data_IF_592502193528
#
_entry.id   IF_592502193528
#
_cell.length_a   1.000
_cell.length_b   1.000
_cell.length_c   1.000
_cell.angle_alpha   90.00
_cell.angle_beta   90.00
_cell.angle_gamma   90.00
#
_symmetry.space_group_name_H-M   'P 1'
#
loop_
_entity.id
_entity.type
_entity.pdbx_description
1 polymer ?
#
# COMPACT_ATOMS: atom_id res chain seq x y z
N UNK A 1 2.85 -11.88 -3.88
CA UNK A 1 2.14 -11.57 -5.38
C UNK A 1 1.47 -10.17 -5.35
N UNK A 2 1.15 -9.33 -5.61
CA UNK A 2 0.07 -8.38 -5.54
C UNK A 2 0.50 -8.05 -7.38
N UNK A 3 -0.75 -8.14 -7.69
CA UNK A 3 -1.45 -7.56 -9.10
C UNK A 3 -1.75 -6.49 -9.17
N UNK A 4 -1.27 -5.25 -10.16
CA UNK A 4 -1.31 -3.70 -10.20
C UNK A 4 -1.85 -3.65 -11.23
N UNK A 5 -2.38 -2.81 -11.46
CA UNK A 5 -3.00 -2.17 -12.45
C UNK A 5 -3.03 -0.33 -11.84
N UNK A 6 -2.30 0.14 -13.03
CA UNK A 6 -2.02 1.86 -12.97
C UNK A 6 -2.78 2.21 -14.04
N UNK A 7 -3.35 3.85 -13.23
CA UNK A 7 -4.34 4.65 -13.66
C UNK A 7 -2.52 6.29 -13.96
N UNK A 8 -3.88 7.12 -13.39
CA UNK A 8 -2.95 8.32 -13.57
C UNK A 8 -2.60 9.07 -12.46
N UNK A 9 -1.27 8.05 -11.78
CA UNK A 9 -0.60 8.72 -10.41
C UNK A 9 -1.08 7.65 -9.45
N UNK A 10 -2.14 6.80 -9.58
CA UNK A 10 -2.46 6.13 -8.50
C UNK A 10 -2.68 4.48 -9.12
N UNK A 11 -2.35 3.72 -8.38
CA UNK A 11 -2.44 1.96 -8.57
C UNK A 11 -3.26 1.47 -7.83
N UNK A 12 -4.45 0.27 -7.98
CA UNK A 12 -5.03 -1.00 -7.48
C UNK A 12 -3.97 -2.09 -6.69
N UNK A 13 -3.82 -2.33 -5.61
CA UNK A 13 -3.30 -2.89 -4.97
C UNK A 13 -4.58 -4.26 -5.11
N UNK A 14 -4.46 -5.56 -5.24
CA UNK A 14 -5.59 -6.79 -5.22
C UNK A 14 -5.10 -7.12 -4.32
N UNK A 15 -6.10 -7.54 -2.53
CA UNK A 15 -5.59 -7.99 -1.71
C UNK A 15 -6.11 -9.44 -2.13
N UNK A 16 -5.87 -10.90 -1.43
CA UNK A 16 -6.39 -11.69 -1.52
C UNK A 16 -7.60 -12.12 -0.96
N UNK A 17 -8.02 -11.04 -0.11
CA UNK A 17 -9.30 -10.59 0.25
C UNK A 17 -9.95 -9.92 -1.31
N UNK A 18 -11.20 -9.96 -1.77
CA UNK A 18 -11.74 -9.72 -2.96
C UNK A 18 -12.30 -7.63 -2.92
N UNK A 19 -11.52 -7.58 -1.93
CA UNK A 19 -11.65 -6.06 -1.37
C UNK A 19 -10.27 -5.05 -2.40
N UNK A 20 -10.38 -3.88 -3.57
CA UNK A 20 -9.00 -3.61 -4.30
C UNK A 20 -9.26 -2.38 -3.26
N UNK A 21 -8.21 -2.00 -3.40
CA UNK A 21 -7.79 -1.20 -3.07
C UNK A 21 -6.52 0.14 -3.57
N UNK A 22 -6.64 1.13 -3.28
CA UNK A 22 -6.11 1.92 -4.14
C UNK A 22 -5.67 3.17 -3.37
N UNK A 23 -4.09 3.29 -4.41
CA UNK A 23 -3.01 3.82 -3.60
C UNK A 23 -1.76 4.57 -4.26
N UNK A 24 -0.74 4.96 -3.78
CA UNK A 24 0.45 5.08 -3.90
C UNK A 24 1.46 4.77 -3.03
N UNK A 25 2.33 4.59 -3.67
CA UNK A 25 4.13 4.54 -2.76
C UNK A 25 4.63 6.32 -2.82
N UNK A 26 5.45 5.95 -1.41
CA UNK A 26 6.58 7.03 -1.78
C UNK A 26 7.65 6.26 -1.24
N UNK A 27 8.83 6.85 -2.02
CA UNK A 27 10.33 6.24 -1.15
C UNK A 27 11.31 7.57 -1.84
N UNK A 28 11.52 7.83 -0.79
CA UNK A 28 12.75 8.56 -0.33
C UNK A 28 13.86 8.88 0.49
N UNK A 29 15.17 9.42 0.86
CA UNK A 29 15.78 8.67 1.73
C UNK A 29 15.69 9.57 3.06
N UNK A 30 15.46 8.36 4.09
CA UNK A 30 15.03 7.83 5.64
C UNK A 30 13.62 7.59 5.39
N UNK A 31 12.47 8.35 4.43
CA UNK A 31 11.33 7.48 4.37
C UNK A 31 10.73 6.98 3.38
N UNK A 32 9.93 5.82 3.95
CA UNK A 32 9.16 5.13 3.06
C UNK A 32 7.70 5.42 3.42
N UNK A 33 6.80 5.99 2.44
CA UNK A 33 5.04 5.86 2.56
C UNK A 33 4.79 5.14 2.37
N UNK A 34 3.46 4.27 2.94
CA UNK A 34 2.37 4.14 1.52
C UNK A 34 0.97 5.03 1.74
N UNK A 35 0.09 4.97 0.90
CA UNK A 35 -1.33 5.45 1.49
C UNK A 35 -2.25 4.69 0.50
N UNK A 36 -2.98 4.22 0.92
CA UNK A 36 -4.21 2.97 0.89
C UNK A 36 -5.61 3.54 0.52
N UNK A 37 -6.84 3.50 0.09
CA UNK A 37 -7.67 3.05 0.52
C UNK A 37 -9.11 2.52 0.01
N UNK A 38 -10.16 2.12 0.09
CA UNK A 38 -11.55 1.95 -0.83
C UNK A 38 -11.88 2.77 -1.88
N UNK A 39 -12.74 2.23 -2.42
CA UNK A 39 -13.49 3.09 -3.34
C UNK A 39 -14.22 3.86 -2.33
N UNK A 40 -14.36 5.14 -3.00
CA UNK A 40 -15.49 6.32 -2.03
C UNK A 40 -14.75 6.93 -0.99
N UNK A 41 -13.51 6.22 -0.35
CA UNK A 41 -12.94 6.75 0.24
C UNK A 41 -13.23 6.98 1.87
N UNK A 42 -14.15 5.88 1.88
CA UNK A 42 -14.56 5.50 3.25
C UNK A 42 -14.40 5.14 4.28
N UNK A 43 -12.77 4.21 3.69
CA UNK A 43 -11.87 3.84 4.57
C UNK A 43 -10.02 3.87 3.92
N UNK A 44 -9.86 4.44 4.55
CA UNK A 44 -8.46 4.90 4.04
C UNK A 44 -7.25 4.78 4.95
N UNK A 45 -5.91 4.48 4.51
CA UNK A 45 -4.89 3.76 5.35
C UNK A 45 -3.45 4.54 5.32
N UNK A 46 -3.13 5.29 5.95
CA UNK A 46 -1.64 5.82 5.62
C UNK A 46 -0.51 5.56 6.91
N UNK A 47 0.86 5.13 5.97
CA UNK A 47 2.13 4.67 6.75
C UNK A 47 3.05 5.32 6.64
N UNK A 48 3.93 5.30 7.48
CA UNK A 48 5.32 5.85 7.18
C UNK A 48 6.46 5.28 7.94
N UNK A 49 7.21 4.51 7.56
CA UNK A 49 8.99 4.45 8.33
C UNK A 49 10.07 5.22 8.40
N UNK A 50 10.78 5.54 9.37
CA UNK A 50 11.35 6.44 9.30
C UNK A 50 12.60 5.54 9.12
N UNK A 51 13.14 4.85 8.33
CA UNK A 51 14.01 4.26 7.75
C UNK A 51 13.75 3.54 6.62
N UNK A 52 15.22 3.69 5.36
CA UNK A 52 14.50 2.98 4.36
C UNK A 52 15.16 1.68 4.22
N UNK A 53 14.36 0.63 4.18
CA UNK A 53 14.70 -0.77 4.37
C UNK A 53 16.04 -1.27 3.20
N UNK A 54 16.25 -2.37 3.22
CA UNK A 54 17.09 -2.71 2.19
C UNK A 54 16.45 -2.74 0.48
N UNK A 55 17.21 -2.60 -0.38
CA UNK A 55 16.58 -3.11 -1.45
C UNK A 55 15.86 -4.61 -1.58
N UNK A 56 16.49 -5.37 -0.95
CA UNK A 56 16.24 -6.63 -0.66
C UNK A 56 14.67 -6.93 0.07
N UNK A 57 14.49 -5.87 0.38
CA UNK A 57 13.24 -6.14 2.20
C UNK A 57 11.90 -6.73 1.46
N UNK A 58 11.69 -7.45 1.62
CA UNK A 58 10.16 -7.67 1.04
C UNK A 58 9.03 -6.37 2.06
N UNK A 59 8.18 -6.50 1.15
CA UNK A 59 7.17 -4.64 1.18
C UNK A 59 7.22 -4.62 2.89
N UNK A 60 7.47 -4.33 3.48
CA UNK A 60 7.29 -3.70 4.87
C UNK A 60 5.79 -3.50 5.36
N UNK A 61 5.08 -3.35 4.29
CA UNK A 61 3.44 -2.87 5.05
C UNK A 61 2.31 -3.88 4.48
N UNK A 62 2.55 -4.75 3.95
CA UNK A 62 1.77 -6.19 3.21
C UNK A 62 0.99 -6.79 4.49
N UNK A 63 1.86 -6.87 5.55
CA UNK A 63 0.75 -7.35 6.74
C UNK A 63 0.34 -6.81 7.18
N UNK A 64 0.48 -5.32 7.53
CA UNK A 64 -0.61 -4.03 7.61
C UNK A 64 -1.68 -3.63 6.55
N UNK A 65 -2.08 -3.64 5.78
CA UNK A 65 -2.63 -3.83 4.71
C UNK A 65 -3.69 -4.96 4.70
N UNK A 66 -3.14 -6.21 4.72
CA UNK A 66 -3.91 -7.42 5.20
C UNK A 66 -4.63 -7.09 6.45
N UNK A 67 -4.32 -7.11 7.31
CA UNK A 67 -4.59 -6.47 8.20
C UNK A 67 -6.05 -6.04 8.72
N UNK A 68 -5.33 -4.44 8.31
CA UNK A 68 -6.93 -3.27 8.57
C UNK A 68 -7.70 -3.64 6.59
N UNK A 69 -7.42 -4.58 5.51
CA UNK A 69 -8.91 -4.33 4.78
C UNK A 69 -8.78 -5.73 4.61
N UNK A 70 -8.89 -6.41 5.18
CA UNK A 70 -9.34 -7.87 5.07
C UNK A 70 -10.68 -8.46 5.87
N UNK A 71 -11.30 -7.54 6.38
CA UNK A 71 -11.91 -7.25 7.45
C UNK A 71 -13.33 -7.35 6.75
#
# INVERSE_FOLDING_TARGET
>A
MFFYSYGLGIYETKLQSSVPIWGHTGDIPRFITFTEGTLGGKHTLAVSLNSMCSANSPNPFKNIFIAEFSR
#
